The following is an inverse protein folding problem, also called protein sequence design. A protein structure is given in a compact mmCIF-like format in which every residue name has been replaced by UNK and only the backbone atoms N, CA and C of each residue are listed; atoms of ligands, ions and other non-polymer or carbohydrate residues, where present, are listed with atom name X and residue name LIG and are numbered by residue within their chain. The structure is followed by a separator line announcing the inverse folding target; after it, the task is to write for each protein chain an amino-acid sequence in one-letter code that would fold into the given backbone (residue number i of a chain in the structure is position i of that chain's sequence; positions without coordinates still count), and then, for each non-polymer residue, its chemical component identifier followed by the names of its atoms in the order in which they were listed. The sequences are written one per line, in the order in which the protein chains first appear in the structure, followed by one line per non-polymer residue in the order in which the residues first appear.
data_IF_310081018424
#
_entry.id   IF_310081018424
#
_cell.length_a   1.000
_cell.length_b   1.000
_cell.length_c   1.000
_cell.angle_alpha   90.00
_cell.angle_beta   90.00
_cell.angle_gamma   90.00
#
_symmetry.space_group_name_H-M   'P 1'
#
loop_
_entity.id
_entity.type
_entity.pdbx_description
1 polymer ?
#
# COMPACT_ATOMS: atom_id res chain seq x y z
N UNK A 1 4.52 8.78 -11.38
CA UNK A 1 4.18 7.57 -11.05
C UNK A 1 3.87 7.76 -9.95
N UNK A 2 2.60 6.13 -10.23
CA UNK A 2 1.63 5.65 -8.99
C UNK A 2 1.77 4.51 -8.56
N UNK A 3 1.90 4.67 -7.49
CA UNK A 3 2.67 3.66 -6.80
C UNK A 3 1.37 3.09 -5.58
N UNK A 4 0.47 1.41 -5.79
CA UNK A 4 -0.32 1.14 -4.99
C UNK A 4 0.25 -0.04 -3.61
N UNK A 5 -0.08 -0.37 -2.96
CA UNK A 5 0.48 -1.48 -2.10
C UNK A 5 -0.53 -1.62 -0.55
N UNK A 6 -0.81 -3.07 -0.24
CA UNK A 6 -1.70 -3.06 0.46
C UNK A 6 -1.48 -2.59 2.07
N UNK A 7 -2.11 -2.44 3.15
CA UNK A 7 -2.49 -2.09 4.37
C UNK A 7 -1.38 -3.13 5.03
N UNK A 8 -0.56 -2.60 5.70
CA UNK A 8 -0.17 -3.89 6.54
C UNK A 8 1.23 -3.36 7.50
N UNK A 9 1.57 -3.69 8.67
CA UNK A 9 2.32 -3.07 10.01
C UNK A 9 3.02 -2.01 9.05
N UNK A 10 4.15 -2.53 8.54
CA UNK A 10 4.80 -1.07 7.38
C UNK A 10 4.43 -0.11 6.87
N UNK A 11 3.35 -0.15 6.64
CA UNK A 11 2.45 0.61 5.23
C UNK A 11 2.74 2.25 5.22
N UNK A 12 2.47 2.59 7.02
CA UNK A 12 2.72 4.20 7.25
C UNK A 12 4.52 4.34 6.73
N UNK A 13 5.48 3.83 7.27
CA UNK A 13 6.82 3.60 6.91
C UNK A 13 6.79 3.81 5.60
N UNK A 14 6.46 2.62 4.45
CA UNK A 14 6.65 2.29 3.39
C UNK A 14 5.91 4.11 2.78
N UNK A 15 4.96 4.28 3.46
CA UNK A 15 4.29 5.36 2.37
C UNK A 15 5.17 6.39 2.59
N UNK A 16 5.21 7.03 3.77
CA UNK A 16 6.51 8.26 4.21
C UNK A 16 7.49 8.04 3.05
N UNK A 17 8.16 6.87 2.81
CA UNK A 17 9.36 6.57 2.53
C UNK A 17 9.17 6.99 0.75
N UNK A 18 7.83 6.49 0.07
CA UNK A 18 7.55 6.62 -1.03
C UNK A 18 6.57 8.06 -1.68
N UNK A 19 6.48 8.74 -0.79
CA UNK A 19 6.09 9.95 -0.74
C UNK A 19 6.40 11.10 -1.63
N UNK A 20 8.02 11.21 -1.65
CA UNK A 20 8.90 11.65 -2.13
C UNK A 20 9.18 11.64 -3.91
N UNK A 21 8.59 10.36 -3.90
CA UNK A 21 9.53 9.77 -5.33
C UNK A 21 8.23 9.52 -6.75
N UNK A 22 7.29 9.72 -5.84
CA UNK A 22 5.75 9.48 -6.24
C UNK A 22 4.81 10.13 -6.59
N UNK A 23 4.19 10.57 -7.33
CA UNK A 23 2.81 11.14 -8.17
C UNK A 23 1.87 11.22 -7.31
N UNK A 24 1.24 10.03 -6.69
CA UNK A 24 0.49 9.05 -6.01
C UNK A 24 1.16 7.88 -5.60
N UNK A 25 0.49 8.17 -4.28
CA UNK A 25 0.99 6.49 -3.38
C UNK A 25 -0.36 6.57 -2.82
N UNK A 26 -0.81 4.83 -3.17
CA UNK A 26 -2.42 4.70 -2.59
C UNK A 26 -2.14 3.45 -1.19
N UNK A 27 -2.26 3.58 -0.29
CA UNK A 27 -2.22 2.33 0.80
C UNK A 27 -4.20 1.77 0.59
N UNK A 28 -3.87 0.56 0.35
CA UNK A 28 -5.15 0.04 0.08
C UNK A 28 -5.68 -1.03 0.88
N UNK A 29 -6.80 -1.53 1.14
CA UNK A 29 -7.01 -2.67 2.22
C UNK A 29 -8.11 -3.80 1.07
N UNK A 30 -7.06 -4.78 1.23
CA UNK A 30 -7.43 -6.04 0.37
C UNK A 30 -8.74 -6.68 1.27
N UNK A 31 -8.74 -6.77 2.45
CA UNK A 31 -9.86 -7.52 3.23
C UNK A 31 -11.16 -8.05 2.68
N UNK A 32 -11.14 -9.72 2.71
CA UNK A 32 -12.44 -9.66 1.81
C UNK A 32 -11.89 -10.63 0.67
N UNK A 33 -11.00 -10.03 -0.44
CA UNK A 33 -10.47 -10.90 -1.56
C UNK A 33 -9.20 -12.07 -1.06
N UNK A 34 -10.24 -13.08 -0.62
CA UNK A 34 -9.76 -14.24 -0.13
C UNK A 34 -9.72 -14.95 -1.62
N UNK A 35 -8.35 -15.01 -2.24
CA UNK A 35 -8.09 -15.73 -3.42
C UNK A 35 -7.66 -17.31 -2.93
N UNK A 36 -8.48 -18.38 -3.39
CA UNK A 36 -9.03 -19.61 -3.68
C UNK A 36 -7.69 -20.25 -4.55
N UNK A 37 -6.23 -19.70 -4.64
CA UNK A 37 -5.31 -19.38 -5.38
C UNK A 37 -4.21 -19.81 -4.41
N UNK A 38 -2.97 -20.33 -5.41
CA UNK A 38 -1.30 -20.18 -4.81
C UNK A 38 -1.55 -18.96 -5.09
N UNK A 39 -1.01 -18.22 -3.33
CA UNK A 39 0.04 -17.10 -3.78
C UNK A 39 0.93 -16.84 -4.45
N UNK A 40 0.57 -15.82 -5.27
CA UNK A 40 1.83 -15.47 -6.00
C UNK A 40 1.31 -13.86 -6.26
N UNK A 41 2.75 -13.16 -5.52
CA UNK A 41 2.92 -11.65 -5.50
C UNK A 41 3.19 -11.36 -6.68
N UNK A 42 3.48 -11.40 -7.57
CA UNK A 42 3.61 -11.00 -9.34
C UNK A 42 1.97 -11.12 -9.79
N UNK A 43 0.92 -12.19 -9.75
CA UNK A 43 -0.29 -11.94 -9.88
C UNK A 43 -1.31 -10.91 -9.11
N UNK A 44 -1.01 -10.88 -7.43
CA UNK A 44 -1.33 -9.72 -6.83
C UNK A 44 -0.88 -8.55 -7.10
N UNK A 45 -0.03 -8.23 -7.63
CA UNK A 45 0.89 -7.15 -7.76
C UNK A 45 0.07 -6.48 -9.17
N UNK A 46 -0.27 -7.32 -10.13
CA UNK A 46 -0.51 -7.18 -11.52
C UNK A 46 -1.94 -7.10 -11.71
N UNK A 47 -2.66 -7.82 -10.74
CA UNK A 47 -4.39 -7.41 -10.06
C UNK A 47 -4.44 -5.54 -9.59
N UNK A 48 -3.21 -5.35 -8.83
CA UNK A 48 -2.99 -4.13 -8.40
C UNK A 48 -3.05 -3.25 -8.67
N UNK A 49 -1.80 -3.22 -9.86
CA UNK A 49 -1.50 -2.44 -10.79
C UNK A 49 -2.94 -1.83 -11.76
N UNK A 50 -3.70 -2.48 -11.87
CA UNK A 50 -5.43 -2.70 -12.90
C UNK A 50 -6.06 -1.54 -12.20
N UNK A 51 -6.00 -2.46 -10.75
CA UNK A 51 -7.06 -1.86 -9.95
C UNK A 51 -6.91 -0.14 -9.60
N UNK A 52 -5.44 0.22 -9.22
CA UNK A 52 -5.18 1.27 -9.38
C UNK A 52 -5.35 2.26 -10.63
N UNK A 53 -4.76 1.42 -12.06
CA UNK A 53 -5.10 2.03 -13.20
C UNK A 53 -6.86 2.28 -13.39
N UNK A 54 -7.75 1.47 -13.30
CA UNK A 54 -8.75 1.89 -12.99
C UNK A 54 -9.87 2.81 -11.74
N UNK A 55 -9.12 3.17 -11.10
CA UNK A 55 -9.35 3.93 -10.15
C UNK A 55 -10.53 3.58 -8.99
N UNK A 56 -10.55 1.97 -8.89
CA UNK A 56 -11.09 1.14 -8.47
C UNK A 56 -10.28 0.72 -6.71
N UNK A 57 -8.94 1.43 -6.33
CA UNK A 57 -8.87 1.44 -4.86
C UNK A 57 -9.45 2.34 -4.13
N UNK A 58 -9.95 1.43 -2.85
CA UNK A 58 -10.19 2.31 -1.78
C UNK A 58 -9.11 2.48 -1.24
N UNK A 59 -8.55 3.58 -0.77
CA UNK A 59 -7.49 4.10 -0.24
C UNK A 59 -8.41 4.11 1.41
N UNK A 60 -7.87 3.68 2.09
CA UNK A 60 -7.68 3.42 3.79
C UNK A 60 -6.94 3.94 4.83
N UNK A 61 -6.09 4.55 3.83
CA UNK A 61 -4.75 5.25 4.76
C UNK A 61 -4.63 6.71 4.97
N UNK A 62 -5.15 7.15 6.15
CA UNK A 62 -5.74 8.61 6.87
C UNK A 62 -4.05 8.67 7.69
N UNK A 63 -3.07 9.34 6.81
CA UNK A 63 -1.90 9.80 7.32
C UNK A 63 -1.41 10.11 8.91
N UNK A 64 -0.77 9.81 9.48
CA UNK A 64 -0.34 10.87 10.96
C UNK A 64 0.16 11.51 10.55
N UNK A 65 -0.15 12.96 10.98
CA UNK A 65 0.23 14.38 11.43
C UNK A 65 1.76 14.46 11.77
N UNK A 66 2.58 13.38 11.57
CA UNK A 66 3.95 13.43 12.21
C UNK A 66 4.98 12.27 11.83
N UNK A 67 5.46 12.17 11.52
CA UNK A 67 6.89 11.37 10.94
C UNK A 67 6.84 10.76 12.23
N UNK A 68 6.75 9.86 12.52
CA UNK A 68 7.14 8.81 14.23
C UNK A 68 8.62 8.92 13.93
N UNK A 69 9.62 9.29 14.76
CA UNK A 69 10.70 8.56 14.72
C UNK A 69 11.04 7.44 15.33
N UNK A 70 11.71 6.81 13.95
CA UNK A 70 12.12 5.45 14.32
C UNK A 70 13.01 4.92 15.77
N UNK A 71 11.76 4.70 16.73
CA UNK A 71 12.34 3.70 18.07
C UNK A 71 13.27 2.74 18.22
N UNK A 72 14.06 3.21 18.57
CA UNK A 72 15.48 1.79 18.80
C UNK A 72 14.81 0.73 19.74
N UNK A 73 14.72 -0.46 19.34
CA UNK A 73 14.15 -1.48 20.36
C UNK A 73 15.64 -1.89 21.45
N UNK A 74 16.01 -1.33 22.55
CA UNK A 74 16.43 -1.80 23.75
C UNK A 74 16.49 -2.84 24.33
#
# INVERSE_FOLDING_TARGET
MHIAFEEGTQAQWLHDVLKPYAERVVVCNTRGRGTTDNKSDRIDADRLSELLRLGSLKSVFHGASGLLTLKELV
#
